data_IF_664573084128
#
_entry.id   IF_664573084128
#
_cell.length_a   1.000
_cell.length_b   1.000
_cell.length_c   1.000
_cell.angle_alpha   90.00
_cell.angle_beta   90.00
_cell.angle_gamma   90.00
#
_symmetry.space_group_name_H-M   'P 1'
#
loop_
_entity.id
_entity.type
_entity.pdbx_description
1 polymer ?
#
# COMPACT_ATOMS: atom_id res chain seq x y z
N UNK A 1 6.05 -13.69 23.59
CA UNK A 1 6.13 -14.08 21.92
C UNK A 1 4.10 -14.49 21.50
N UNK A 2 3.92 -13.86 20.65
CA UNK A 2 2.55 -14.53 20.07
C UNK A 2 2.89 -15.02 18.77
N UNK A 3 2.18 -16.29 18.16
CA UNK A 3 1.86 -16.59 16.93
C UNK A 3 1.16 -16.04 16.02
N UNK A 4 1.37 -15.74 15.11
CA UNK A 4 0.58 -14.88 14.01
C UNK A 4 0.21 -15.44 12.37
N UNK A 5 -0.76 -15.09 12.49
CA UNK A 5 -1.38 -15.47 10.63
C UNK A 5 -1.81 -14.26 9.98
N UNK A 6 -0.54 -13.75 9.35
CA UNK A 6 -1.03 -12.55 8.24
C UNK A 6 -1.89 -12.93 7.03
N UNK A 7 -2.87 -12.69 6.39
CA UNK A 7 -3.70 -12.79 5.35
C UNK A 7 -3.84 -11.49 4.24
N UNK A 8 -3.40 -11.91 3.20
CA UNK A 8 -3.33 -10.49 2.28
C UNK A 8 -2.48 -11.48 0.93
N UNK A 9 -3.40 -10.36 -0.23
CA UNK A 9 -2.21 -10.88 -1.58
C UNK A 9 -2.54 -9.76 -2.65
N UNK A 10 -2.17 -10.42 -3.74
CA UNK A 10 -2.54 -9.41 -4.66
C UNK A 10 -2.14 -8.25 -5.45
N UNK A 11 -1.46 -7.40 -4.45
CA UNK A 11 -1.19 -6.10 -4.85
C UNK A 11 -0.19 -5.98 -3.75
N UNK A 12 0.68 -4.80 -3.92
CA UNK A 12 1.22 -4.29 -3.43
C UNK A 12 0.67 -3.40 -2.27
N UNK A 13 -0.60 -2.83 -2.31
CA UNK A 13 -0.78 -1.99 -2.01
C UNK A 13 -1.71 -3.01 -0.35
N UNK A 14 -1.72 -4.61 -0.44
CA UNK A 14 -2.20 -5.39 0.50
C UNK A 14 -0.92 -5.97 1.69
N UNK A 15 0.10 -6.53 0.03
CA UNK A 15 1.26 -6.74 0.62
C UNK A 15 2.36 -6.43 1.51
N UNK A 16 2.78 -4.97 1.33
CA UNK A 16 3.43 -3.94 1.87
C UNK A 16 2.98 -3.82 3.42
N UNK A 17 2.09 -2.77 3.22
CA UNK A 17 1.38 -3.20 5.21
C UNK A 17 1.45 -4.65 5.78
N UNK A 18 1.21 -5.60 5.07
CA UNK A 18 1.19 -7.00 5.94
C UNK A 18 2.83 -6.89 6.13
N UNK A 19 3.88 -7.01 4.94
CA UNK A 19 5.04 -6.83 5.42
C UNK A 19 5.99 -5.97 6.64
N UNK A 20 5.36 -4.64 6.33
CA UNK A 20 5.34 -3.69 7.73
C UNK A 20 4.94 -4.28 8.66
N UNK A 21 4.50 -4.98 9.16
CA UNK A 21 3.21 -5.25 9.97
C UNK A 21 4.35 -6.44 10.74
N UNK A 22 4.42 -7.12 10.13
CA UNK A 22 5.59 -8.89 10.17
C UNK A 22 6.47 -8.39 10.60
N UNK A 23 7.40 -7.37 9.88
CA UNK A 23 8.69 -6.69 10.23
C UNK A 23 8.88 -6.24 11.47
N UNK A 24 7.45 -5.43 12.23
CA UNK A 24 7.77 -4.65 13.16
C UNK A 24 7.23 -5.53 14.56
N UNK A 25 6.51 -7.07 14.05
CA UNK A 25 6.55 -7.65 15.01
C UNK A 25 7.91 -8.10 15.57
N UNK A 26 8.54 -8.41 14.57
CA UNK A 26 9.97 -9.32 14.96
C UNK A 26 10.69 -8.26 15.57
N UNK A 27 10.67 -7.66 14.95
CA UNK A 27 11.59 -6.21 15.59
C UNK A 27 11.00 -5.77 17.15
N UNK A 28 10.29 -5.75 17.53
CA UNK A 28 9.66 -5.56 18.64
C UNK A 28 9.66 -6.96 19.87
N UNK A 29 10.53 -8.12 19.10
CA UNK A 29 10.51 -9.53 19.43
C UNK A 29 9.16 -10.04 20.10
N UNK A 30 8.06 -9.47 19.59
CA UNK A 30 6.81 -10.00 19.81
C UNK A 30 6.82 -11.40 18.94
N UNK A 31 7.24 -11.74 18.02
CA UNK A 31 7.13 -13.01 17.54
C UNK A 31 8.72 -13.20 16.68
N UNK A 32 8.72 -14.58 16.53
CA UNK A 32 9.79 -14.67 15.48
C UNK A 32 9.52 -14.90 14.18
N UNK A 33 10.22 -14.91 13.00
CA UNK A 33 10.13 -15.41 12.19
C UNK A 33 9.00 -16.42 11.50
N UNK A 34 9.76 -17.56 12.05
CA UNK A 34 8.92 -18.92 12.41
C UNK A 34 7.58 -18.94 12.94
N UNK A 35 7.13 -17.73 13.58
CA UNK A 35 5.81 -17.92 14.87
C UNK A 35 5.31 -16.84 13.70
N UNK A 36 5.37 -16.33 12.31
CA UNK A 36 4.43 -15.67 11.59
C UNK A 36 4.10 -16.50 10.54
N UNK A 37 3.01 -17.02 9.87
CA UNK A 37 2.51 -17.59 8.70
C UNK A 37 1.95 -16.48 7.70
N UNK A 38 2.58 -16.41 6.38
CA UNK A 38 1.58 -15.43 5.76
C UNK A 38 0.72 -16.50 5.15
N UNK A 39 -0.46 -16.37 4.53
CA UNK A 39 -1.46 -16.86 3.67
C UNK A 39 -2.30 -15.76 2.42
N UNK A 40 -1.64 -16.16 1.51
CA UNK A 40 -1.59 -16.04 0.56
C UNK A 40 -2.10 -16.67 -1.37
N UNK A 41 -2.18 -15.79 -2.41
CA UNK A 41 -2.24 -16.64 -3.56
C UNK A 41 -1.56 -17.39 -3.80
N UNK A 42 -1.60 -17.98 -4.87
CA UNK A 42 -0.05 -18.50 -6.22
C UNK A 42 0.32 -17.66 -7.13
N UNK A 43 -0.64 -16.34 -7.48
CA UNK A 43 -0.25 -15.77 -8.29
C UNK A 43 -0.32 -14.06 -8.47
N UNK A 44 -0.06 -14.06 -6.91
CA UNK A 44 0.40 -12.68 -6.22
C UNK A 44 2.01 -11.91 -6.18
N UNK A 45 1.91 -10.51 -5.96
CA UNK A 45 3.31 -9.87 -5.55
C UNK A 45 3.97 -10.76 -3.81
N UNK A 46 3.14 -11.75 -3.58
CA UNK A 46 3.19 -11.90 -2.19
C UNK A 46 3.88 -13.24 -2.36
N UNK A 47 4.25 -14.16 -3.89
CA UNK A 47 4.84 -15.16 -3.94
C UNK A 47 5.92 -15.04 -3.84
N UNK A 48 6.84 -13.36 -3.98
CA UNK A 48 8.18 -12.95 -4.71
C UNK A 48 8.51 -12.54 -2.96
N UNK A 49 7.56 -11.31 -2.57
CA UNK A 49 7.88 -10.81 -1.69
C UNK A 49 8.01 -11.15 0.13
N UNK A 50 7.28 -12.17 0.06
CA UNK A 50 7.27 -12.93 1.55
C UNK A 50 8.21 -13.75 1.97
N UNK A 51 8.49 -14.70 1.06
CA UNK A 51 10.04 -15.18 0.57
C UNK A 51 11.31 -14.59 1.15
N UNK A 52 11.23 -13.03 -0.12
CA UNK A 52 12.08 -12.46 0.14
C UNK A 52 12.41 -11.49 1.46
N UNK A 53 11.48 -11.71 2.41
CA UNK A 53 11.29 -10.73 3.58
C UNK A 53 11.62 -11.98 4.99
N UNK A 54 12.40 -13.36 4.46
CA UNK A 54 12.50 -14.33 5.37
C UNK A 54 11.01 -14.89 5.81
N UNK A 55 9.98 -14.86 5.42
CA UNK A 55 8.87 -15.26 5.73
C UNK A 55 7.91 -16.51 4.98
N UNK A 56 7.46 -17.42 6.18
CA UNK A 56 6.99 -18.81 5.39
C UNK A 56 5.46 -17.72 4.90
N UNK A 57 5.62 -18.64 3.53
CA UNK A 57 4.29 -18.32 2.77
C UNK A 57 3.22 -19.26 2.09
N UNK A 58 2.26 -19.27 2.74
CA UNK A 58 0.99 -21.00 2.25
C UNK A 58 -0.19 -20.02 1.44
N UNK A 59 -0.32 -20.73 0.30
CA UNK A 59 -0.77 -20.38 -0.41
C UNK A 59 -2.36 -21.22 -0.80
N UNK A 60 -3.46 -20.23 -0.86
CA UNK A 60 -5.08 -20.83 -0.90
C UNK A 60 -5.20 -20.22 -2.37
N UNK A 61 -6.71 -20.83 -2.90
CA UNK A 61 -6.98 -20.79 -4.45
C UNK A 61 -7.42 -19.09 -4.44
N UNK A 62 -7.19 -18.68 -5.84
CA UNK A 62 -7.48 -17.16 -5.75
C UNK A 62 -9.14 -17.11 -6.12
N UNK A 63 -9.89 -16.27 -5.17
CA UNK A 63 -11.20 -16.90 -5.77
C UNK A 63 -11.84 -15.22 -6.19
N UNK A 64 -11.56 -14.67 -6.99
CA UNK A 64 -12.38 -13.25 -7.20
C UNK A 64 -13.75 -13.75 -7.24
N UNK A 65 -14.55 -12.57 -6.60
CA UNK A 65 -15.82 -13.03 -6.39
C UNK A 65 -16.92 -12.80 -7.64
N UNK A 66 -17.72 -13.37 -7.91
CA UNK A 66 -18.45 -13.76 -8.99
C UNK A 66 -19.34 -12.06 -9.48
N UNK A 67 -19.10 -11.57 -10.39
CA UNK A 67 -19.77 -10.17 -10.67
C UNK A 67 -21.12 -10.40 -11.55
N UNK A 68 -21.22 -11.58 -12.07
CA UNK A 68 -22.67 -11.81 -13.14
C UNK A 68 -22.78 -13.08 -12.46
N UNK A 69 -24.43 -13.52 -13.04
CA UNK A 69 -24.91 -14.92 -12.64
C UNK A 69 -24.53 -16.03 -14.22
N UNK A 70 -23.07 -16.23 -14.10
CA UNK A 70 -22.58 -17.76 -14.48
C UNK A 70 -22.16 -18.89 -14.05
N UNK A 71 -22.10 -20.00 -14.95
CA UNK A 71 -21.29 -21.05 -14.57
C UNK A 71 -20.16 -21.10 -13.80
N UNK A 72 -19.80 -19.69 -13.82
CA UNK A 72 -18.19 -19.28 -12.61
C UNK A 72 -18.77 -19.13 -11.37
N UNK A 73 -19.91 -18.81 -11.28
CA UNK A 73 -20.66 -18.67 -10.03
C UNK A 73 -21.18 -19.59 -9.20
N UNK A 74 -21.56 -20.76 -9.68
CA UNK A 74 -21.80 -21.93 -9.45
C UNK A 74 -20.50 -22.74 -8.76
N UNK A 75 -19.76 -22.46 -9.80
CA UNK A 75 -18.40 -22.97 -9.55
C UNK A 75 -17.68 -22.44 -8.07
N UNK A 76 -18.26 -21.21 -7.88
CA UNK A 76 -17.75 -20.21 -6.41
C UNK A 76 -17.96 -20.76 -5.45
N UNK A 77 -19.04 -21.25 -5.41
CA UNK A 77 -19.14 -22.08 -3.90
C UNK A 77 -18.71 -22.81 -2.84
N UNK A 78 -18.33 -24.16 -3.91
CA UNK A 78 -17.99 -24.83 -4.02
C UNK A 78 -16.44 -25.17 -3.55
N UNK A 79 -15.32 -23.78 -4.58
CA UNK A 79 -13.81 -23.72 -4.33
C UNK A 79 -14.08 -22.70 -2.73
N UNK A 80 -14.78 -21.92 -2.98
CA UNK A 80 -15.07 -20.99 -1.52
C UNK A 80 -14.86 -21.95 -0.14
N UNK A 81 -15.43 -23.29 -0.03
CA UNK A 81 -15.76 -24.12 1.08
C UNK A 81 -14.65 -24.44 0.87
N UNK A 82 -13.78 -24.98 -0.05
CA UNK A 82 -12.25 -26.00 -0.56
C UNK A 82 -10.91 -24.93 0.11
N UNK A 83 -11.29 -23.19 0.16
CA UNK A 83 -10.18 -22.28 0.51
C UNK A 83 -10.76 -22.20 1.82
N UNK A 84 -11.73 -22.39 2.47
CA UNK A 84 -11.94 -22.40 3.96
C UNK A 84 -11.54 -23.04 4.90
N UNK A 85 -11.95 -24.86 3.84
CA UNK A 85 -11.21 -25.91 4.76
C UNK A 85 -9.69 -25.74 4.86
N UNK A 86 -8.91 -25.42 3.50
CA UNK A 86 -7.68 -25.41 3.74
C UNK A 86 -7.12 -24.11 4.80
N UNK A 87 -7.93 -22.75 4.76
CA UNK A 87 -7.68 -22.55 5.40
C UNK A 87 -7.52 -22.92 7.22
N UNK A 88 -8.64 -23.80 7.66
CA UNK A 88 -8.71 -24.47 8.25
C UNK A 88 -7.76 -24.90 9.10
N UNK A 89 -7.25 -25.95 7.79
CA UNK A 89 -6.18 -26.60 8.47
C UNK A 89 -5.06 -25.81 8.73
N UNK A 90 -4.68 -24.99 8.10
CA UNK A 90 -3.37 -24.07 8.22
C UNK A 90 -3.32 -23.37 9.48
N UNK A 91 -4.40 -22.99 9.53
CA UNK A 91 -4.59 -22.19 11.00
C UNK A 91 -5.00 -23.20 12.20
N UNK A 92 -5.08 -24.54 11.82
CA UNK A 92 -5.27 -25.49 13.38
C UNK A 92 -3.48 -26.02 13.33
N UNK A 93 -2.95 -26.05 12.24
CA UNK A 93 -1.70 -26.36 12.11
C UNK A 93 -0.54 -25.87 13.12
N UNK A 94 -0.90 -24.15 12.06
CA UNK A 94 0.42 -23.31 12.77
C UNK A 94 0.18 -22.72 14.50
N UNK A 95 -1.42 -22.89 14.85
CA UNK A 95 -2.28 -22.29 16.44
C UNK A 95 -2.16 -21.12 16.47
N UNK A 96 -2.23 -19.91 15.41
CA UNK A 96 -2.13 -18.22 15.88
C UNK A 96 -2.83 -17.97 16.86
N UNK A 97 -1.58 -17.26 18.12
CA UNK A 97 -3.04 -16.36 19.11
C UNK A 97 -3.32 -15.33 18.54
N UNK A 98 -3.47 -14.81 16.65
CA UNK A 98 -4.06 -13.94 16.38
C UNK A 98 -4.16 -13.83 14.69
N UNK A 99 -5.27 -13.42 14.10
CA UNK A 99 -4.93 -13.68 12.49
C UNK A 99 -5.31 -11.97 12.38
N UNK A 100 -4.33 -11.57 11.64
CA UNK A 100 -4.45 -9.94 10.63
C UNK A 100 -4.80 -10.47 9.36
N UNK A 101 -5.81 -9.84 8.76
CA UNK A 101 -5.78 -9.33 7.44
C UNK A 101 -6.05 -8.26 6.86
N UNK A 102 -5.53 -8.18 5.67
CA UNK A 102 -5.07 -6.69 5.01
C UNK A 102 -5.86 -6.65 3.58
N UNK A 103 -7.27 -7.73 3.26
CA UNK A 103 -7.68 -7.75 2.24
C UNK A 103 -7.36 -8.47 0.78
N UNK A 104 -7.88 -7.80 -0.25
CA UNK A 104 -7.74 -9.07 -1.37
C UNK A 104 -8.69 -10.29 -1.33
N UNK A 105 -8.34 -11.22 -2.05
CA UNK A 105 -9.22 -12.74 -2.37
C UNK A 105 -9.13 -13.28 -1.49
N UNK A 106 -7.68 -13.67 -0.77
CA UNK A 106 -7.38 -14.24 -0.08
C UNK A 106 -8.17 -14.15 1.12
N UNK A 107 -8.62 -13.16 1.72
CA UNK A 107 -9.15 -12.63 3.06
C UNK A 107 -10.20 -13.11 3.62
N UNK A 108 -11.34 -13.35 2.64
CA UNK A 108 -12.53 -13.52 2.91
C UNK A 108 -12.42 -15.45 3.52
N UNK A 109 -12.03 -16.08 2.69
CA UNK A 109 -11.75 -17.44 3.30
C UNK A 109 -11.26 -17.16 4.76
N UNK A 110 -10.34 -16.82 5.14
CA UNK A 110 -9.58 -16.89 6.09
C UNK A 110 -10.08 -16.32 6.84
N UNK A 111 -11.22 -15.49 6.97
CA UNK A 111 -11.44 -14.37 7.80
C UNK A 111 -12.92 -15.60 8.18
N UNK A 112 -13.69 -16.42 7.37
CA UNK A 112 -14.63 -17.24 8.17
C UNK A 112 -13.90 -18.26 8.55
N UNK A 113 -12.87 -19.33 8.31
CA UNK A 113 -11.88 -19.82 9.30
C UNK A 113 -11.19 -19.38 10.37
N UNK A 114 -10.94 -18.39 10.61
CA UNK A 114 -10.86 -17.66 12.00
C UNK A 114 -12.12 -17.48 12.96
N UNK A 115 -12.76 -16.86 12.19
CA UNK A 115 -14.64 -16.92 12.81
C UNK A 115 -14.84 -18.15 14.02
N UNK A 116 -14.74 -19.24 12.41
CA UNK A 116 -15.38 -20.83 13.06
C UNK A 116 -14.51 -21.64 14.00
N UNK A 117 -12.99 -20.83 13.73
CA UNK A 117 -11.95 -21.46 15.31
C UNK A 117 -11.99 -20.79 16.21
N UNK A 118 -12.95 -19.58 16.24
CA UNK A 118 -12.57 -18.44 17.50
C UNK A 118 -11.75 -17.64 17.56
N UNK A 119 -11.04 -17.44 16.75
CA UNK A 119 -9.45 -17.37 17.20
C UNK A 119 -9.82 -15.40 16.73
N UNK A 120 -8.93 -14.79 17.67
CA UNK A 120 -8.82 -13.25 17.26
C UNK A 120 -8.67 -12.83 15.62
N UNK A 121 -9.32 -12.25 15.28
CA UNK A 121 -9.15 -11.25 14.16
C UNK A 121 -9.02 -10.11 14.07
N UNK A 122 -7.91 -9.15 13.85
CA UNK A 122 -7.93 -8.33 13.58
C UNK A 122 -8.07 -7.81 11.81
N UNK A 123 -8.35 -6.45 11.81
CA UNK A 123 -8.48 -6.02 10.08
C UNK A 123 -7.94 -4.98 9.82
N UNK A 124 -7.28 -4.95 8.84
CA UNK A 124 -6.40 -3.56 8.41
C UNK A 124 -7.14 -2.99 6.95
N UNK A 125 -7.79 -2.15 6.70
CA UNK A 125 -8.50 -1.40 5.33
C UNK A 125 -7.42 -0.86 4.81
N UNK A 126 -6.77 -0.45 3.65
CA UNK A 126 -5.63 0.09 3.06
C UNK A 126 -6.52 1.29 2.28
N UNK A 127 -7.68 1.28 1.86
CA UNK A 127 -8.09 2.17 1.12
C UNK A 127 -9.49 2.93 1.86
N UNK A 128 -10.09 4.19 0.98
CA UNK A 128 -11.21 4.92 1.50
C UNK A 128 -12.18 4.28 1.07
N UNK A 129 -11.93 3.43 0.20
CA UNK A 129 -13.53 2.43 -0.55
C UNK A 129 -13.13 1.20 0.15
N UNK A 130 -13.90 0.99 0.81
CA UNK A 130 -13.14 -0.29 1.93
C UNK A 130 -13.51 -1.80 1.02
N UNK A 131 -12.71 -2.44 0.48
CA UNK A 131 -13.30 -3.94 -0.37
C UNK A 131 -13.92 -5.16 0.40
N UNK A 132 -14.53 -6.03 -0.55
CA UNK A 132 -15.71 -6.52 -0.16
C UNK A 132 -15.30 -7.49 1.71
N UNK A 133 -13.80 -8.28 1.13
CA UNK A 133 -13.41 -9.11 1.83
C UNK A 133 -13.72 -8.05 3.53
N UNK A 134 -13.04 -7.28 3.43
CA UNK A 134 -13.06 -6.29 4.45
C UNK A 134 -14.61 -5.44 4.94
N UNK A 135 -15.73 -5.09 4.52
CA UNK A 135 -16.80 -4.68 4.56
C UNK A 135 -17.53 -6.24 4.92
N UNK A 136 -17.47 -6.86 4.89
CA UNK A 136 -17.90 -8.48 5.62
C UNK A 136 -17.61 -8.77 6.56
N UNK A 137 -15.88 -9.12 6.73
CA UNK A 137 -14.76 -8.99 7.86
C UNK A 137 -15.11 -8.59 9.05
N UNK A 138 -15.19 -7.13 8.86
CA UNK A 138 -15.84 -6.09 9.76
C UNK A 138 -16.50 -6.45 10.73
N UNK A 139 -17.62 -7.42 10.48
CA UNK A 139 -18.69 -7.50 11.30
C UNK A 139 -18.50 -8.63 12.59
N UNK A 140 -17.49 -9.43 12.12
CA UNK A 140 -16.60 -10.65 12.72
C UNK A 140 -15.95 -10.02 13.63
N UNK A 141 -15.37 -9.28 13.57
CA UNK A 141 -14.14 -8.80 14.59
C UNK A 141 -14.57 -7.41 15.29
N UNK A 142 -14.50 -7.16 16.03
CA UNK A 142 -14.38 -5.70 17.42
C UNK A 142 -12.75 -4.44 16.34
N UNK A 143 -12.01 -5.57 15.97
CA UNK A 143 -10.91 -4.91 15.60
C UNK A 143 -10.46 -4.14 14.60
N UNK A 144 -10.77 -3.68 14.34
CA UNK A 144 -10.39 -2.83 12.58
C UNK A 144 -9.93 -1.57 12.25
N UNK A 145 -9.37 -1.57 11.24
CA UNK A 145 -8.45 -0.48 11.16
C UNK A 145 -8.08 0.25 10.39
N UNK A 146 -7.67 1.60 9.82
CA UNK A 146 -8.32 2.04 8.28
C UNK A 146 -6.87 3.06 8.37
N UNK A 147 -6.56 3.51 6.87
CA UNK A 147 -5.70 3.98 6.40
C UNK A 147 -6.15 5.58 6.21
N UNK A 148 -7.45 5.93 5.90
CA UNK A 148 -7.62 7.27 5.45
C UNK A 148 -8.79 7.30 6.17
N UNK A 149 -9.43 8.82 6.46
CA UNK A 149 -10.52 9.44 7.11
C UNK A 149 -11.85 8.82 6.57
N UNK A 150 -12.35 9.02 5.65
CA UNK A 150 -13.39 8.18 4.55
C UNK A 150 -13.73 7.07 4.50
N UNK A 151 -12.84 6.24 5.39
CA UNK A 151 -13.00 4.52 5.00
C UNK A 151 -13.97 4.93 6.32
N UNK A 152 -15.52 4.19 5.72
CA UNK A 152 -16.66 4.05 6.75
C UNK A 152 -16.71 2.37 6.89
N UNK A 153 -16.16 1.87 8.55
CA UNK A 153 -16.45 0.41 8.34
C UNK A 153 -16.95 0.79 10.19
N UNK A 154 -17.53 -0.02 10.48
CA UNK A 154 -18.15 -1.18 12.00
C UNK A 154 -16.84 -0.52 12.99
N UNK A 155 -16.88 -0.08 14.09
CA UNK A 155 -15.57 -0.09 15.25
C UNK A 155 -14.28 -0.08 14.45
N UNK A 156 -14.06 0.99 13.49
CA UNK A 156 -12.70 1.63 12.88
C UNK A 156 -12.31 2.51 13.64
N UNK A 157 -10.78 2.06 13.76
CA UNK A 157 -9.98 2.92 14.26
C UNK A 157 -9.25 3.48 13.25
N UNK A 158 -8.61 4.54 13.07
CA UNK A 158 -8.33 5.61 12.12
C UNK A 158 -6.45 5.16 12.66
N UNK A 159 -5.41 4.08 11.83
CA UNK A 159 -4.25 4.14 12.48
C UNK A 159 -3.38 4.66 11.24
N UNK A 160 -4.10 4.54 10.39
CA UNK A 160 -3.01 5.31 9.08
C UNK A 160 -2.59 3.72 8.47
N UNK A 161 -1.47 4.05 7.15
CA UNK A 161 -1.12 3.06 6.56
C UNK A 161 0.17 2.34 7.14
N UNK A 162 0.00 0.96 7.51
CA UNK A 162 1.90 0.29 7.68
C UNK A 162 2.53 0.63 6.71
N UNK A 163 3.62 1.03 7.34
CA UNK A 163 4.87 1.64 6.71
C UNK A 163 6.30 0.94 6.86
N UNK A 164 6.85 0.35 6.07
CA UNK A 164 8.57 0.35 6.14
C UNK A 164 9.29 1.41 7.09
N UNK A 165 10.24 0.65 7.99
CA UNK A 165 10.87 1.87 9.04
C UNK A 165 12.12 3.06 7.86
N UNK A 166 12.02 2.44 6.75
CA UNK A 166 12.54 3.84 5.64
C UNK A 166 12.15 4.57 5.31
N UNK A 167 10.49 4.46 5.17
CA UNK A 167 9.93 5.50 4.91
C UNK A 167 9.41 6.36 6.55
N UNK A 168 9.40 5.90 7.71
CA UNK A 168 8.33 6.24 8.38
C UNK A 168 9.65 7.04 9.33
N UNK A 169 10.42 6.24 9.87
CA UNK A 169 11.57 6.56 10.52
C UNK A 169 13.07 7.50 10.17
N UNK A 170 12.78 8.56 10.51
CA UNK A 170 13.67 9.94 10.28
C UNK A 170 15.30 9.54 10.27
N UNK A 171 15.85 8.57 11.18
CA UNK A 171 17.24 8.17 11.42
C UNK A 171 17.46 7.15 9.92
N UNK A 172 16.15 6.51 9.81
CA UNK A 172 16.59 5.01 8.73
C UNK A 172 16.00 6.20 7.24
N UNK A 173 15.67 7.18 6.78
CA UNK A 173 15.54 7.77 5.53
C UNK A 173 17.04 7.99 5.02
N UNK A 174 16.72 7.46 3.82
CA UNK A 174 17.73 8.01 2.79
C UNK A 174 18.26 9.39 3.15
N UNK A 175 19.37 9.90 2.91
CA UNK A 175 19.40 11.31 2.82
C UNK A 175 19.01 12.24 1.62
N UNK A 176 18.87 13.31 1.10
CA UNK A 176 18.56 13.56 -0.31
C UNK A 176 19.88 13.39 -1.14
N UNK A 177 20.70 13.86 -1.08
CA UNK A 177 22.63 13.15 -1.24
C UNK A 177 22.36 12.28 -1.88
N UNK A 178 22.12 11.11 -0.56
CA UNK A 178 22.57 9.51 -1.44
C UNK A 178 21.51 9.34 -2.05
N UNK A 179 19.83 9.87 -1.93
CA UNK A 179 18.88 9.60 -2.97
C UNK A 179 19.08 9.99 -4.23
N UNK A 180 19.58 10.98 -4.45
CA UNK A 180 19.60 11.56 -5.74
C UNK A 180 20.88 10.69 -6.62
N UNK A 181 22.27 10.85 -5.84
CA UNK A 181 23.50 9.90 -6.18
C UNK A 181 23.19 8.60 -7.16
N UNK A 182 21.92 7.96 -6.39
CA UNK A 182 22.15 6.28 -6.77
C UNK A 182 21.11 6.88 -7.72
N UNK A 183 20.57 7.55 -8.37
CA UNK A 183 19.44 7.39 -9.58
C UNK A 183 20.83 8.30 -10.88
N UNK A 184 21.52 8.72 -10.55
CA UNK A 184 22.37 9.39 -11.08
C UNK A 184 22.53 10.91 -11.30
N UNK A 185 20.99 11.73 -10.29
CA UNK A 185 20.63 12.69 -10.55
C UNK A 185 21.86 13.98 -9.90
N UNK A 186 21.56 15.17 -10.50
CA UNK A 186 22.40 16.20 -9.90
C UNK A 186 21.74 16.62 -8.16
N UNK A 187 22.41 16.89 -7.18
CA UNK A 187 22.39 17.25 -5.94
C UNK A 187 22.01 18.55 -5.55
N UNK A 188 21.91 19.40 -6.91
CA UNK A 188 21.19 20.62 -6.83
C UNK A 188 19.88 21.38 -7.69
N UNK A 189 19.72 20.03 -8.48
CA UNK A 189 18.20 20.86 -9.23
C UNK A 189 16.97 19.68 -8.69
N UNK A 190 15.84 20.59 -8.13
CA UNK A 190 14.70 20.12 -8.13
C UNK A 190 14.31 18.91 -8.95
N UNK A 191 13.73 18.01 -8.09
CA UNK A 191 13.56 16.40 -8.85
C UNK A 191 12.27 16.42 -9.02
N UNK A 192 11.46 16.01 -10.26
CA UNK A 192 9.71 15.24 -10.53
C UNK A 192 10.24 14.14 -10.17
N UNK A 193 9.45 13.42 -9.53
CA UNK A 193 9.20 12.03 -9.25
C UNK A 193 8.21 11.96 -10.19
N UNK A 194 7.64 10.55 -11.12
CA UNK A 194 6.16 10.53 -11.66
C UNK A 194 6.35 8.86 -11.45
N UNK A 195 5.22 8.45 -11.41
CA UNK A 195 5.43 6.96 -11.04
C UNK A 195 3.31 6.90 -11.40
N UNK A 196 3.39 6.22 -12.04
CA UNK A 196 2.04 4.84 -12.05
C UNK A 196 1.59 4.04 -11.34
N UNK A 197 2.19 4.04 -10.71
CA UNK A 197 2.48 2.25 -9.24
C UNK A 197 3.44 1.51 -10.19
N UNK A 198 3.35 0.23 -9.46
CA UNK A 198 4.21 -0.95 -10.16
C UNK A 198 3.64 -1.46 -11.52
N UNK A 199 2.62 -1.40 -12.15
CA UNK A 199 2.13 -1.30 -13.64
C UNK A 199 2.21 -0.76 -14.17
N UNK A 200 2.58 0.75 -14.15
CA UNK A 200 2.76 2.33 -14.47
C UNK A 200 1.39 2.60 -15.39
N UNK A 201 1.20 3.66 -16.17
CA UNK A 201 0.11 4.41 -16.62
C UNK A 201 0.82 4.47 -17.78
N UNK A 202 -0.03 4.11 -18.72
CA UNK A 202 0.07 4.79 -20.05
C UNK A 202 0.20 6.31 -20.40
N UNK A 203 -1.33 6.74 -19.56
CA UNK A 203 -1.78 8.01 -20.37
C UNK A 203 -0.96 9.10 -18.88
N UNK A 204 -0.38 8.73 -17.68
CA UNK A 204 0.49 9.65 -17.04
C UNK A 204 1.87 9.51 -17.63
N UNK A 205 2.55 8.49 -18.21
CA UNK A 205 3.79 8.20 -19.14
C UNK A 205 4.18 8.87 -20.62
N UNK A 206 2.64 8.82 -21.06
CA UNK A 206 2.67 9.49 -22.45
C UNK A 206 2.13 11.21 -22.23
N UNK A 207 1.95 11.58 -21.70
CA UNK A 207 1.85 13.18 -21.07
C UNK A 207 2.87 13.62 -20.43
N UNK A 208 3.69 12.91 -19.82
CA UNK A 208 5.15 13.60 -18.67
C UNK A 208 6.12 13.82 -19.94
N UNK A 209 6.07 12.30 -20.71
CA UNK A 209 7.42 12.25 -21.93
C UNK A 209 7.27 13.61 -22.96
N UNK A 210 5.65 14.01 -23.12
CA UNK A 210 5.74 15.04 -24.19
C UNK A 210 5.86 16.24 -23.55
N UNK A 211 5.78 16.49 -22.14
CA UNK A 211 6.50 18.06 -21.96
C UNK A 211 7.58 17.90 -21.15
N UNK A 212 8.31 16.66 -21.13
CA UNK A 212 9.88 16.65 -20.13
C UNK A 212 10.58 17.52 -20.74
N UNK A 213 10.62 18.26 -21.67
CA UNK A 213 11.92 18.97 -21.99
C UNK A 213 11.08 20.32 -21.75
N UNK A 214 10.01 20.61 -21.38
CA UNK A 214 9.15 22.06 -20.57
C UNK A 214 9.30 21.72 -19.35
N UNK A 215 9.69 20.91 -18.97
CA UNK A 215 9.71 20.74 -17.24
C UNK A 215 11.43 20.54 -17.11
N UNK A 216 12.08 20.40 -18.19
CA UNK A 216 13.66 20.51 -17.99
C UNK A 216 14.31 21.99 -18.21
N UNK A 217 13.45 22.30 -19.20
CA UNK A 217 14.09 23.93 -19.49
C UNK A 217 13.88 24.76 -17.86
N UNK A 218 12.47 24.25 -17.19
CA UNK A 218 11.97 24.92 -16.68
C UNK A 218 12.92 24.65 -15.10
N UNK A 219 14.03 23.94 -15.19
CA UNK A 219 15.40 23.64 -14.13
C UNK A 219 14.99 22.43 -13.53
N UNK A 220 13.91 21.83 -13.79
CA UNK A 220 14.01 20.45 -12.84
C UNK A 220 14.78 19.16 -13.81
N UNK A 221 15.03 18.46 -12.65
CA UNK A 221 15.11 16.91 -13.27
C UNK A 221 13.83 16.06 -12.71
N UNK A 222 13.95 14.95 -14.38
CA UNK A 222 12.74 14.15 -13.70
C UNK A 222 13.38 12.62 -13.67
N UNK A 223 12.64 11.86 -12.48
CA UNK A 223 12.45 10.74 -12.23
C UNK A 223 11.80 9.54 -12.50
N UNK A 224 11.35 9.52 -13.38
CA UNK A 224 10.45 8.64 -14.12
C UNK A 224 10.62 7.21 -13.80
N UNK A 225 9.55 6.54 -13.43
CA UNK A 225 8.96 5.20 -12.89
C UNK A 225 8.14 4.69 -13.86
N UNK A 226 8.62 4.42 -15.09
CA UNK A 226 7.27 3.88 -16.05
C UNK A 226 6.27 2.99 -16.22
N UNK A 227 6.69 2.18 -15.09
CA UNK A 227 5.93 0.62 -15.02
C UNK A 227 6.75 -0.56 -15.73
N UNK A 228 6.60 -1.60 -15.14
CA UNK A 228 7.13 -3.05 -15.49
C UNK A 228 6.49 -3.37 -17.26
N UNK A 229 5.12 -2.84 -17.84
CA UNK A 229 4.44 -2.80 -18.73
C UNK A 229 4.38 -2.03 -20.01
N UNK A 230 5.46 -1.02 -19.26
CA UNK A 230 5.21 -0.03 -20.75
C UNK A 230 6.65 -0.05 -20.82
N UNK A 231 7.04 0.62 -22.19
CA UNK A 231 8.41 0.70 -22.75
C UNK A 231 9.20 2.06 -22.08
N UNK A 232 10.53 1.60 -22.02
CA UNK A 232 11.29 2.95 -21.77
C UNK A 232 11.05 4.33 -22.01
N UNK A 233 11.25 5.50 -22.57
CA UNK A 233 11.76 6.27 -23.40
C UNK A 233 12.74 5.77 -24.52
N UNK A 234 12.51 6.49 -25.79
CA UNK A 234 13.83 5.56 -26.81
C UNK A 234 14.95 6.49 -26.76
N UNK A 235 14.62 8.09 -26.46
CA UNK A 235 15.74 8.85 -26.48
C UNK A 235 16.00 9.53 -25.14
N UNK A 236 17.41 9.34 -24.75
CA UNK A 236 18.53 9.80 -23.57
C UNK A 236 18.47 11.17 -23.67
N UNK A 237 17.14 11.74 -22.43
CA UNK A 237 17.79 13.15 -22.31
C UNK A 237 18.39 13.45 -21.21
N UNK A 238 19.69 14.52 -20.75
CA UNK A 238 20.06 14.99 -19.89
C UNK A 238 19.52 15.45 -19.03
N UNK A 239 19.31 14.76 -17.30
CA UNK A 239 18.27 15.26 -16.18
C UNK A 239 16.93 14.21 -16.43
N UNK A 240 16.79 13.80 -17.39
CA UNK A 240 15.77 13.30 -17.38
C UNK A 240 15.92 11.43 -16.96
N UNK A 241 15.64 10.64 -15.81
CA UNK A 241 16.34 9.39 -15.79
C UNK A 241 14.79 8.52 -15.61
N UNK A 242 14.61 7.47 -16.29
CA UNK A 242 13.59 6.60 -16.74
C UNK A 242 13.88 5.18 -15.95
N UNK A 243 12.92 4.92 -15.42
CA UNK A 243 13.24 3.13 -14.84
C UNK A 243 11.97 2.33 -15.28
N UNK A 244 12.02 1.06 -15.51
CA UNK A 244 10.91 -0.09 -15.57
C UNK A 244 10.28 -0.29 -14.25
N UNK A 245 11.05 -0.52 -13.52
CA UNK A 245 10.73 -1.08 -11.84
C UNK A 245 11.93 -0.04 -10.85
N UNK A 246 10.79 0.31 -9.79
CA UNK A 246 12.00 0.77 -8.57
C UNK A 246 11.83 -0.12 -7.34
N UNK A 247 12.47 -0.88 -6.69
CA UNK A 247 12.42 -1.61 -5.49
C UNK A 247 12.71 -0.45 -4.35
N UNK A 248 13.88 0.58 -5.03
CA UNK A 248 14.11 1.45 -3.39
C UNK A 248 13.52 2.62 -3.26
N UNK A 249 11.50 2.52 -3.17
CA UNK A 249 10.84 3.51 -3.40
C UNK A 249 11.20 4.69 -2.23
N UNK A 250 12.09 4.10 -1.37
CA UNK A 250 12.56 5.05 -0.43
C UNK A 250 13.76 5.71 -0.56
N UNK A 251 13.93 5.82 -1.49
CA UNK A 251 15.28 6.39 -2.01
C UNK A 251 14.48 7.73 -3.54
N UNK A 252 13.60 6.83 -4.12
CA UNK A 252 13.05 7.76 -5.01
C UNK A 252 12.00 8.58 -4.93
N UNK A 253 11.42 8.50 -3.17
CA UNK A 253 10.89 9.63 -2.68
C UNK A 253 11.84 10.54 -1.79
N UNK A 254 12.86 10.33 -1.05
CA UNK A 254 13.84 10.74 -1.13
C UNK A 254 14.78 11.94 -1.95
N UNK A 255 14.75 11.71 -2.84
CA UNK A 255 15.44 12.45 -3.92
C UNK A 255 14.09 13.23 -4.99
N UNK A 256 13.05 13.25 -4.37
CA UNK A 256 11.99 13.96 -4.51
C UNK A 256 11.86 15.34 -4.38
N UNK A 257 11.23 16.46 -4.55
CA UNK A 257 10.72 17.76 -4.40
C UNK A 257 9.23 17.93 -4.57
N UNK A 258 9.08 17.45 -6.05
CA UNK A 258 7.39 17.51 -6.02
C UNK A 258 6.89 15.60 -6.90
N UNK A 259 5.86 15.16 -6.49
CA UNK A 259 5.74 14.12 -7.41
C UNK A 259 4.09 14.39 -8.34
N UNK A 260 4.28 13.75 -9.98
CA UNK A 260 3.16 13.19 -10.32
C UNK A 260 2.52 11.71 -9.93
N UNK A 261 1.85 11.50 -9.59
CA UNK A 261 1.70 9.58 -9.47
C UNK A 261 -0.20 9.37 -9.51
N UNK A 262 -0.02 8.13 -9.65
CA UNK A 262 -1.38 7.65 -9.41
C UNK A 262 -2.00 7.61 -8.25
N UNK A 263 -2.79 7.74 -7.74
CA UNK A 263 -3.54 8.12 -6.13
C UNK A 263 -3.88 6.55 -5.36
N UNK A 264 -3.00 5.49 -5.36
CA UNK A 264 -3.07 4.15 -4.83
C UNK A 264 -2.63 4.47 -3.17
N UNK A 265 -3.77 3.96 -2.85
CA UNK A 265 -3.20 3.95 -0.97
C UNK A 265 -2.23 3.86 -0.82
N UNK A 266 -1.56 3.04 -0.74
CA UNK A 266 0.15 3.27 -0.17
C UNK A 266 0.98 4.50 -0.55
N UNK A 267 0.96 4.72 -2.07
CA UNK A 267 1.48 5.95 -2.71
C UNK A 267 0.98 7.14 -2.15
N UNK A 268 -0.04 7.55 -1.87
CA UNK A 268 -1.22 8.53 -0.96
C UNK A 268 -0.05 8.79 0.46
N UNK A 269 -0.34 7.82 1.09
CA UNK A 269 -0.08 7.40 2.73
C UNK A 269 1.85 7.76 2.69
N UNK A 270 2.25 7.08 1.65
CA UNK A 270 4.33 7.84 1.61
C UNK A 270 4.33 8.83 1.53
N UNK A 271 3.46 10.02 0.45
CA UNK A 271 3.65 11.06 -0.14
C UNK A 271 2.98 11.91 1.29
N UNK A 272 1.84 11.47 1.97
CA UNK A 272 1.32 12.50 3.12
C UNK A 272 2.46 12.09 4.11
N UNK A 273 2.95 11.07 4.76
CA UNK A 273 3.71 11.12 5.29
C UNK A 273 5.64 11.22 5.20
N UNK A 274 5.54 11.96 4.36
CA UNK A 274 6.91 12.65 4.39
C UNK A 274 6.59 14.17 3.45
N UNK A 275 5.30 14.78 3.36
CA UNK A 275 5.32 15.88 3.05
C UNK A 275 5.27 16.44 1.52
N UNK A 276 5.01 15.41 0.68
CA UNK A 276 5.77 15.67 -0.87
C UNK A 276 4.62 16.31 -1.25
N UNK A 277 4.87 17.71 -1.85
CA UNK A 277 3.48 18.29 -3.10
C UNK A 277 3.49 17.01 -4.27
N UNK A 278 2.29 16.92 -4.11
CA UNK A 278 1.60 16.02 -5.61
C UNK A 278 0.64 16.37 -6.02
N UNK A 279 0.69 16.11 -7.22
CA UNK A 279 -0.35 16.13 -8.48
C UNK A 279 -0.76 14.43 -8.51
N UNK A 280 -1.95 14.61 -7.80
CA UNK A 280 -2.65 13.11 -8.27
C UNK A 280 -3.51 12.68 -9.33
N UNK A 281 -3.12 12.05 -10.23
CA UNK A 281 -4.23 11.52 -11.35
C UNK A 281 -4.62 9.85 -11.11
N UNK A 282 -5.66 10.01 -10.69
CA UNK A 282 -6.27 8.92 -10.04
C UNK A 282 -6.58 7.56 -11.18
N UNK A 283 -6.80 6.29 -10.88
CA UNK A 283 -7.05 5.61 -12.03
C UNK A 283 -8.43 5.96 -12.33
N UNK A 284 -9.06 5.80 -13.91
CA UNK A 284 -10.09 5.82 -14.08
C UNK A 284 -11.04 4.45 -14.24
N UNK A 285 -10.81 3.57 -13.46
CA UNK A 285 -11.75 2.35 -13.44
C UNK A 285 -11.22 1.71 -12.16
N UNK A 286 -12.57 1.25 -12.23
CA UNK A 286 -12.78 0.86 -10.68
C UNK A 286 -13.77 1.66 -10.11
N UNK A 287 -13.90 1.43 -8.39
CA UNK A 287 -14.70 2.18 -7.68
C UNK A 287 -14.86 3.32 -7.46
N UNK A 288 -13.56 4.10 -7.97
CA UNK A 288 -13.30 5.48 -7.30
C UNK A 288 -12.73 5.71 -6.07
N UNK A 289 -11.84 4.68 -5.66
CA UNK A 289 -11.31 4.38 -4.43
C UNK A 289 -10.13 5.12 -4.36
N UNK A 290 -9.47 5.39 -5.62
CA UNK A 290 -7.93 6.43 -5.78
C UNK A 290 -8.43 7.93 -5.31
N UNK A 291 -9.44 8.11 -6.37
CA UNK A 291 -10.05 9.81 -5.83
C UNK A 291 -10.15 10.16 -4.45
N UNK A 292 -10.87 9.03 -3.98
CA UNK A 292 -11.01 8.78 -2.36
C UNK A 292 -9.84 8.65 -1.40
N UNK A 293 -9.03 8.34 -1.83
CA UNK A 293 -7.60 7.99 -1.10
C UNK A 293 -6.78 9.46 -1.31
N UNK A 294 -6.90 10.22 -2.29
CA UNK A 294 -6.22 11.73 -1.92
C UNK A 294 -7.13 12.55 -1.10
N UNK A 295 -8.34 12.27 -0.98
CA UNK A 295 -9.20 12.98 0.19
C UNK A 295 -8.69 14.15 0.70
N UNK A 296 -7.83 13.65 1.89
CA UNK A 296 -7.01 14.03 3.16
C UNK A 296 -6.40 14.62 2.88
N UNK A 297 -5.37 14.38 1.46
CA UNK A 297 -4.42 15.39 1.13
C UNK A 297 -4.92 16.54 0.26
N UNK A 298 -6.11 16.76 -0.78
CA UNK A 298 -6.76 17.80 -1.13
C UNK A 298 -7.55 18.21 -0.08
N UNK A 299 -8.27 18.29 0.87
CA UNK A 299 -8.33 19.18 2.15
C UNK A 299 -7.84 19.60 2.38
N UNK A 300 -6.89 19.45 2.82
CA UNK A 300 -5.23 19.97 3.69
C UNK A 300 -5.22 20.95 2.61
N UNK A 301 -5.31 20.68 1.66
CA UNK A 301 -4.59 21.45 0.13
C UNK A 301 -2.81 21.34 -0.01
N UNK A 302 -2.75 20.06 0.22
CA UNK A 302 -1.50 19.41 0.32
C UNK A 302 -0.85 19.09 -1.29
N UNK A 303 -1.98 18.37 -1.99
CA UNK A 303 -2.21 17.90 -3.37
C UNK A 303 -3.11 18.99 -3.99
N UNK A 304 -2.71 18.22 -5.69
CA UNK A 304 -3.69 18.79 -6.58
C UNK A 304 -4.12 17.25 -7.20
N UNK A 305 -5.14 17.15 -7.49
CA UNK A 305 -6.19 16.43 -8.17
C UNK A 305 -6.56 16.52 -9.84
N UNK A 306 -6.38 15.88 -10.75
CA UNK A 306 -6.71 16.06 -11.82
C UNK A 306 -7.10 15.15 -12.42
N UNK A 307 -8.12 14.50 -13.37
CA UNK A 307 -8.29 13.00 -14.04
C UNK A 307 -7.92 12.45 -14.89
N UNK A 308 -7.83 11.73 -15.21
CA UNK A 308 -6.90 10.70 -15.78
C UNK A 308 -7.33 11.33 -17.39
N UNK A 309 -7.98 11.31 -17.83
CA UNK A 309 -8.74 12.27 -19.08
C UNK A 309 -8.13 13.57 -19.52
N UNK A 310 -8.30 14.69 -18.23
CA UNK A 310 -7.67 15.98 -18.35
C UNK A 310 -6.50 15.79 -17.55
N UNK A 311 -5.68 15.04 -17.48
CA UNK A 311 -3.87 15.14 -17.54
C UNK A 311 -3.16 15.17 -19.03
N UNK A 312 -3.53 16.28 -19.63
CA UNK A 312 -2.86 16.29 -20.69
C UNK A 312 -1.61 17.15 -20.95
N UNK A 313 -0.81 16.91 -22.13
CA UNK A 313 -0.13 18.05 -21.96
C UNK A 313 -0.03 19.77 -21.99
N UNK A 314 -1.06 19.93 -22.00
CA UNK A 314 -1.62 21.74 -21.96
C UNK A 314 -2.01 21.91 -20.82
N UNK A 315 -2.71 20.96 -20.10
CA UNK A 315 -2.86 21.13 -18.49
C UNK A 315 -1.59 20.84 -17.88
N UNK A 316 -0.68 20.46 -18.30
CA UNK A 316 1.21 20.43 -17.66
C UNK A 316 1.35 21.57 -17.85
N UNK A 317 1.38 21.94 -18.74
CA UNK A 317 1.84 23.32 -19.17
C UNK A 317 1.26 24.69 -18.42
N UNK A 318 0.44 24.36 -18.79
CA UNK A 318 -0.89 25.29 -17.84
C UNK A 318 -1.20 25.69 -16.13
N UNK A 319 -0.61 24.87 -15.67
CA UNK A 319 -1.13 24.45 -14.78
C UNK A 319 -0.52 23.63 -13.91
N UNK A 320 0.70 22.76 -14.28
CA UNK A 320 1.56 22.05 -13.56
C UNK A 320 2.91 22.79 -13.30
N UNK A 321 3.16 23.20 -14.41
CA UNK A 321 4.61 24.18 -14.74
C UNK A 321 4.87 25.32 -14.03
N UNK A 322 3.44 26.01 -13.71
CA UNK A 322 3.34 27.47 -12.64
C UNK A 322 3.50 26.88 -12.03
N UNK A 323 3.27 25.73 -10.66
CA UNK A 323 2.77 25.14 -9.83
C UNK A 323 4.82 24.74 -9.60
N UNK A 324 5.10 24.28 -10.09
CA UNK A 324 6.58 23.71 -10.14
C UNK A 324 7.54 25.24 -9.95
N UNK A 325 6.98 26.14 -10.30
CA UNK A 325 7.71 27.17 -10.38
C UNK A 325 7.46 28.31 -9.48
N UNK A 326 6.21 27.85 -8.45
CA UNK A 326 6.26 28.74 -6.90
C UNK A 326 7.03 28.34 -6.07
N UNK A 327 7.80 28.47 -5.25
CA UNK A 327 8.63 27.54 -4.26
C UNK A 327 7.64 28.15 -3.17
N UNK A 328 6.95 28.96 -2.72
CA UNK A 328 5.82 29.36 -1.86
C UNK A 328 4.76 28.62 -2.09
N UNK A 329 4.64 28.25 -3.12
CA UNK A 329 3.29 27.27 -3.39
C UNK A 329 4.02 26.07 -2.96
N UNK A 330 4.77 25.34 -3.10
CA UNK A 330 5.67 23.70 -3.21
C UNK A 330 5.50 24.11 -1.26
N UNK A 331 6.50 24.70 -0.71
CA UNK A 331 6.59 24.44 0.68
C UNK A 331 5.18 24.94 1.57
N UNK A 332 4.25 25.52 1.03
CA UNK A 332 3.13 25.79 1.56
C UNK A 332 2.20 24.26 1.44
N UNK A 333 2.31 24.12 -0.02
CA UNK A 333 1.58 22.42 0.24
C UNK A 333 2.48 21.33 1.05
N UNK A 334 3.86 21.48 1.18
CA UNK A 334 4.73 20.46 2.23
C UNK A 334 4.30 20.99 3.93
N UNK A 335 4.09 21.74 4.57
CA UNK A 335 3.58 22.13 5.60
C UNK A 335 2.54 22.15 5.84
N UNK A 336 1.19 21.73 4.72
CA UNK A 336 -0.35 21.64 5.01
C UNK A 336 0.12 19.88 4.39
N UNK A 337 0.46 18.99 4.74
CA UNK A 337 0.92 17.91 4.46
C UNK A 337 1.54 17.35 5.93
N UNK A 338 1.96 18.29 6.77
CA UNK A 338 2.53 17.93 8.35
C UNK A 338 1.05 17.14 8.93
N UNK A 339 1.20 16.33 9.44
CA UNK A 339 0.63 15.12 10.79
C UNK A 339 -0.83 14.92 9.66
N UNK A 340 -1.05 14.61 8.09
CA UNK A 340 -1.69 13.47 7.74
C UNK A 340 -1.25 12.34 7.59
N UNK A 341 0.03 12.03 7.20
CA UNK A 341 0.75 10.68 7.71
C UNK A 341 1.07 10.32 9.14
N UNK A 342 1.06 9.25 9.21
CA UNK A 342 1.02 8.18 10.87
C UNK A 342 2.38 7.91 10.72
N UNK A 343 3.50 7.89 11.33
CA UNK A 343 4.62 7.60 10.80
C UNK A 343 4.32 6.04 11.89
N UNK A 344 3.91 6.15 13.37
CA UNK A 344 3.85 4.72 14.34
C UNK A 344 2.51 3.80 13.99
N UNK A 345 2.01 3.89 12.33
CA UNK A 345 0.45 3.30 11.79
C UNK A 345 1.17 1.34 12.31
N UNK A 346 2.47 0.80 11.88
CA UNK A 346 3.27 -0.49 12.00
C UNK A 346 2.76 -0.68 13.59
N UNK A 347 4.04 0.15 14.35
CA UNK A 347 3.82 -0.32 15.85
C UNK A 347 2.36 -0.13 16.60
N UNK A 348 1.47 0.77 15.76
CA UNK A 348 0.25 0.96 16.59
C UNK A 348 -0.95 -0.28 16.44
N UNK A 349 -0.49 -1.05 15.07
CA UNK A 349 -1.18 -2.00 14.66
C UNK A 349 -0.90 -3.63 15.52
N UNK A 350 0.82 -3.31 15.87
CA UNK A 350 0.75 -4.68 16.32
C UNK A 350 0.00 -5.02 18.23
N UNK A 351 0.29 -2.91 18.45
CA UNK A 351 -0.45 -3.27 19.84
C UNK A 351 -2.06 -3.86 19.37
N UNK A 352 -2.65 -3.32 18.49
CA UNK A 352 -4.04 -3.94 18.72
C UNK A 352 -3.97 -5.76 18.27
N UNK A 353 -3.19 -5.75 17.80
CA UNK A 353 -3.13 -7.43 17.81
C UNK A 353 -2.63 -7.96 19.10
N UNK A 354 -2.11 -7.63 19.66
CA UNK A 354 -1.54 -7.86 21.29
C UNK A 354 -2.93 -8.03 22.22
N UNK A 355 -3.76 -6.69 22.21
CA UNK A 355 -4.73 -6.40 22.46
C UNK A 355 -6.07 -7.37 22.11
N UNK A 356 -6.22 -8.18 21.04
CA UNK A 356 -7.19 -8.63 20.53
C UNK A 356 -6.52 -10.28 20.94
N UNK A 357 -5.09 -10.30 21.41
CA UNK A 357 -4.66 -12.14 21.13
C UNK A 357 -5.19 -12.28 22.86
N UNK A 358 -4.85 -11.13 23.92
CA UNK A 358 -5.21 -11.39 25.21
C UNK A 358 -6.79 -11.73 25.95
N UNK A 359 -7.48 -10.93 24.67
CA UNK A 359 -8.90 -10.77 25.21
C UNK A 359 -9.65 -12.04 24.55
N UNK A 360 -8.76 -12.96 24.24
CA UNK A 360 -9.06 -14.14 23.96
C UNK A 360 -8.90 -15.42 25.28
N UNK A 361 -8.57 -14.92 25.89
CA UNK A 361 -8.60 -15.40 27.50
C UNK A 361 -8.88 -17.15 26.89
N UNK A 362 -8.02 -17.34 25.98
CA UNK A 362 -7.71 -19.09 26.08
C UNK A 362 -6.10 -19.31 25.07
N UNK A 363 -4.93 -18.64 25.78
CA UNK A 363 -3.88 -19.58 25.54
C UNK A 363 -3.72 -20.65 26.15
N UNK A 364 -4.81 -20.87 27.39
CA UNK A 364 -4.43 -22.31 28.44
C UNK A 364 -5.31 -23.71 27.67
N UNK A 365 -6.16 -23.09 26.60
CA UNK A 365 -7.24 -24.56 26.43
C UNK A 365 -6.97 -25.69 25.20
N UNK A 366 -5.60 -25.34 24.67
CA UNK A 366 -5.24 -26.28 23.56
C UNK A 366 -4.48 -27.24 24.36
N UNK A 367 -4.38 -26.72 25.77
CA UNK A 367 -3.04 -28.39 26.29
C UNK A 367 -3.78 -29.18 26.84
N UNK A 368 -5.02 -29.49 26.77
CA UNK A 368 -5.85 -30.04 27.11
C UNK A 368 -7.31 -31.19 26.65
N UNK A 369 -6.67 -31.04 25.23
CA UNK A 369 -7.72 -32.39 23.95
C UNK A 369 -6.93 -33.02 23.47
N UNK A 370 -5.77 -33.95 24.10
CA UNK A 370 -5.62 -35.09 23.72
C UNK A 370 -6.67 -36.31 23.55
#
# INVERSE_FOLDING_TARGET
MIRVVLAGGGTAGHVNPLLAVAHELVRQGSSTPEDILVIGTKEGLETRLVPEAGLTLRTIARLPFPRRLNAQALLFWPRFVGAVLRSVRLLRSHRPDVVAGFGGYVSAPVYVATWALRIPLVIHEANAVPGFANRWGARLTPHVVTTFSLTKLPRATLLGMPMPRTITHPTSRPTLSAARAHFGLSPRKKTLLVTGGSQGSVSVNSTVQAVAGDILAAGWQILHIVGNRNPLPTVETPGYVALKYCDRMDLAFAAATAVISRAGAATVSEIQLLGLPAVFVPYPVGNGEQEKNAWDSLQAGSAVLVSDSDFTPDYVRATVLPLLGDDAALERMRQRATGLGRANAAEAFVQVMHRASAHSGKASSWSNQN
#
